data_IF_593017198468
#
_entry.id   IF_593017198468
#
_cell.length_a   1.000
_cell.length_b   1.000
_cell.length_c   1.000
_cell.angle_alpha   90.00
_cell.angle_beta   90.00
_cell.angle_gamma   90.00
#
_symmetry.space_group_name_H-M   'P 1'
#
loop_
_entity.id
_entity.type
_entity.pdbx_description
1 polymer ?
#
# COMPACT_ATOMS: atom_id res chain seq x y z
N UNK A 1 23.18 -10.77 -0.35
CA UNK A 1 21.88 -11.70 -1.00
C UNK A 1 21.32 -10.01 -0.97
N UNK A 2 20.45 -10.28 -2.04
CA UNK A 2 19.15 -8.65 -1.88
C UNK A 2 18.39 -8.96 -0.88
N UNK A 3 17.64 -7.76 0.02
CA UNK A 3 16.65 -7.92 0.55
C UNK A 3 15.39 -7.77 0.13
N UNK A 4 15.58 -7.08 -0.70
CA UNK A 4 13.76 -6.51 -1.57
C UNK A 4 14.03 -7.47 -2.84
N UNK A 5 12.99 -7.90 -3.45
CA UNK A 5 12.60 -8.07 -4.58
C UNK A 5 11.62 -7.62 -4.97
N UNK A 6 11.51 -6.64 -6.10
CA UNK A 6 10.89 -5.51 -7.04
C UNK A 6 10.50 -6.56 -8.40
N UNK A 7 9.03 -6.69 -8.52
CA UNK A 7 8.31 -7.20 -9.46
C UNK A 7 8.25 -5.89 -10.01
N UNK A 8 8.28 -5.32 -11.51
CA UNK A 8 7.87 -4.70 -12.46
C UNK A 8 6.60 -4.86 -13.60
N UNK A 9 5.57 -4.44 -13.10
CA UNK A 9 4.55 -4.77 -14.60
C UNK A 9 3.40 -3.61 -14.64
N UNK A 10 2.15 -4.05 -15.18
CA UNK A 10 1.24 -3.67 -15.81
C UNK A 10 0.35 -3.09 -14.87
N UNK A 11 0.97 -1.50 -14.32
CA UNK A 11 -0.08 -0.58 -13.70
C UNK A 11 -0.21 -1.01 -12.26
N UNK A 12 0.99 -1.66 -11.89
CA UNK A 12 1.45 -1.92 -10.79
C UNK A 12 3.13 -2.21 -10.11
N UNK A 13 3.92 -1.52 -9.44
CA UNK A 13 5.08 -2.04 -8.79
C UNK A 13 4.74 -2.78 -7.39
N UNK A 14 5.75 -3.88 -7.13
CA UNK A 14 5.43 -4.67 -5.89
C UNK A 14 6.83 -4.80 -5.63
N UNK A 15 6.87 -4.80 -4.54
CA UNK A 15 7.83 -4.79 -4.12
C UNK A 15 8.08 -6.15 -2.36
N UNK A 16 8.93 -7.17 -2.39
CA UNK A 16 8.74 -7.97 -0.72
C UNK A 16 9.68 -8.56 -0.31
N UNK A 17 10.28 -8.02 0.72
CA UNK A 17 11.24 -8.70 1.78
C UNK A 17 10.83 -10.21 2.17
N UNK A 18 11.59 -11.38 1.57
CA UNK A 18 11.46 -12.74 2.15
C UNK A 18 12.20 -12.89 3.54
N UNK A 19 11.55 -14.15 3.99
CA UNK A 19 12.37 -15.03 5.17
C UNK A 19 11.93 -16.19 5.02
N UNK A 20 12.81 -16.50 4.42
CA UNK A 20 12.30 -17.93 3.49
C UNK A 20 11.73 -18.08 2.66
N UNK A 21 10.43 -18.00 2.31
CA UNK A 21 9.38 -18.38 1.48
C UNK A 21 8.10 -17.30 2.34
N UNK A 22 8.08 -16.77 3.11
CA UNK A 22 7.38 -16.35 3.85
C UNK A 22 7.66 -14.71 3.53
N UNK A 23 6.96 -13.84 3.44
CA UNK A 23 6.51 -12.26 3.16
C UNK A 23 7.15 -11.55 4.73
N UNK A 24 7.78 -10.84 4.85
CA UNK A 24 7.82 -10.19 6.13
C UNK A 24 7.96 -8.85 5.96
N UNK A 25 8.05 -7.77 4.72
CA UNK A 25 7.89 -6.79 4.38
C UNK A 25 7.14 -6.42 2.71
N UNK A 26 6.02 -6.23 2.64
CA UNK A 26 5.54 -5.86 0.91
C UNK A 26 5.64 -4.60 0.80
N UNK A 27 5.46 -3.86 -0.14
CA UNK A 27 5.32 -2.62 -0.48
C UNK A 27 4.43 -2.61 -2.18
N UNK A 28 3.86 -1.47 -2.28
CA UNK A 28 3.05 -1.39 -3.54
C UNK A 28 2.99 -0.50 -3.52
N UNK A 29 3.20 0.09 -5.31
CA UNK A 29 3.45 1.23 -5.93
C UNK A 29 2.16 1.57 -7.34
N UNK A 30 1.46 2.26 -7.41
CA UNK A 30 0.52 2.46 -8.27
C UNK A 30 1.05 3.02 -9.31
N UNK A 31 1.66 3.11 -10.18
CA UNK A 31 2.20 4.11 -10.99
C UNK A 31 1.30 5.27 -11.84
N UNK A 32 1.33 6.32 -11.99
CA UNK A 32 0.46 7.52 -12.53
C UNK A 32 -0.03 8.21 -11.97
N UNK A 33 0.43 8.07 -10.17
CA UNK A 33 -0.08 9.13 -9.20
C UNK A 33 1.35 10.08 -8.44
N UNK A 34 0.76 10.64 -7.78
CA UNK A 34 1.92 11.58 -7.36
C UNK A 34 2.77 10.64 -6.17
N UNK A 35 3.81 10.05 -6.24
CA UNK A 35 4.32 9.37 -4.84
C UNK A 35 5.46 10.33 -4.61
N UNK A 36 5.47 9.64 -2.81
CA UNK A 36 6.44 10.22 -2.39
C UNK A 36 8.02 10.31 -2.93
N UNK A 37 9.08 11.50 -2.57
CA UNK A 37 10.26 11.12 -3.65
C UNK A 37 9.91 11.63 -4.77
N UNK A 38 8.83 12.19 -5.44
CA UNK A 38 8.93 12.40 -6.72
C UNK A 38 9.21 14.08 -6.68
N UNK A 39 9.98 14.80 -7.55
CA UNK A 39 10.06 16.23 -7.79
C UNK A 39 9.68 16.84 -9.04
N UNK A 40 9.24 17.49 -9.25
CA UNK A 40 8.45 18.06 -10.29
C UNK A 40 7.84 19.55 -10.20
N UNK A 41 7.88 20.08 -11.29
CA UNK A 41 7.12 21.44 -11.30
C UNK A 41 5.79 21.52 -11.16
N UNK A 42 5.08 22.34 -10.58
CA UNK A 42 3.94 22.44 -10.81
C UNK A 42 3.88 24.29 -10.47
N UNK A 43 2.01 24.64 -10.50
CA UNK A 43 1.84 25.94 -10.50
C UNK A 43 0.97 26.19 -9.32
N UNK A 44 1.32 27.06 -8.60
CA UNK A 44 0.62 27.17 -7.47
C UNK A 44 -0.68 27.87 -7.53
N UNK A 45 -1.44 27.13 -7.36
CA UNK A 45 -2.90 27.58 -7.79
C UNK A 45 -3.90 28.45 -6.27
N UNK A 46 -3.38 28.11 -5.92
CA UNK A 46 -4.39 28.56 -4.25
C UNK A 46 -2.92 29.08 -2.84
N UNK A 47 -3.37 30.35 -2.30
CA UNK A 47 -2.65 30.39 -0.89
C UNK A 47 -3.04 31.50 -0.38
N UNK A 48 -3.33 31.33 0.92
CA UNK A 48 -3.49 32.67 1.55
C UNK A 48 -2.44 33.63 2.02
N UNK A 49 -2.81 35.03 1.53
CA UNK A 49 -1.41 35.91 1.41
C UNK A 49 -0.46 36.03 2.50
N UNK A 50 0.40 35.96 2.09
CA UNK A 50 1.90 35.56 3.19
C UNK A 50 1.49 34.00 4.17
N UNK A 51 0.94 33.19 3.91
CA UNK A 51 0.88 31.60 4.05
C UNK A 51 1.71 31.46 4.13
N UNK A 52 2.15 30.25 5.10
CA UNK A 52 3.15 29.07 4.55
C UNK A 52 2.74 28.35 3.86
N UNK A 53 1.31 28.01 3.67
CA UNK A 53 0.24 26.80 2.95
C UNK A 53 0.02 26.96 1.64
N UNK A 54 -0.11 26.62 0.85
CA UNK A 54 -1.09 26.72 -0.62
C UNK A 54 -1.39 24.73 -1.18
N UNK A 55 -1.72 25.55 -2.33
CA UNK A 55 -2.06 24.25 -3.10
C UNK A 55 -1.67 23.95 -4.35
N UNK A 56 -1.04 23.53 -4.62
CA UNK A 56 -0.25 23.28 -5.99
C UNK A 56 -0.49 22.68 -6.92
N UNK A 57 -0.74 22.59 -8.27
CA UNK A 57 -1.36 21.67 -9.20
C UNK A 57 0.01 21.45 -10.49
N UNK A 58 -0.04 20.32 -10.79
CA UNK A 58 0.98 19.54 -11.49
C UNK A 58 0.55 19.29 -13.18
N UNK A 59 1.12 19.59 -14.66
CA UNK A 59 0.59 18.84 -15.52
C UNK A 59 -0.44 18.10 -15.79
N UNK A 60 0.13 16.70 -14.75
CA UNK A 60 -1.06 15.39 -14.70
C UNK A 60 -2.27 15.85 -14.31
N UNK A 61 -2.59 17.43 -14.05
CA UNK A 61 -3.87 17.88 -13.37
C UNK A 61 -4.15 17.66 -11.90
N UNK A 62 -3.54 16.62 -11.09
CA UNK A 62 -3.13 15.90 -9.63
C UNK A 62 -2.75 17.54 -8.84
N UNK A 63 -3.52 17.49 -7.67
CA UNK A 63 -3.43 18.71 -6.63
C UNK A 63 -2.76 17.81 -5.52
N UNK A 64 -1.69 18.85 -5.08
CA UNK A 64 -1.05 18.63 -3.62
C UNK A 64 -1.10 19.84 -2.96
N UNK A 65 -1.15 19.47 -1.69
CA UNK A 65 -1.23 20.19 -0.52
C UNK A 65 0.26 21.00 -0.35
N UNK A 66 1.03 22.47 -0.43
CA UNK A 66 2.36 22.43 0.02
C UNK A 66 2.21 23.32 1.41
N UNK A 67 2.97 22.75 1.54
CA UNK A 67 3.71 23.63 3.01
C UNK A 67 5.47 24.24 2.92
N UNK A 68 5.69 25.46 3.95
CA UNK A 68 6.82 26.10 3.99
C UNK A 68 6.79 26.46 2.87
N UNK A 69 5.93 27.03 2.13
CA UNK A 69 6.19 27.90 1.00
C UNK A 69 7.15 29.68 0.92
N UNK A 70 7.85 29.89 0.41
CA UNK A 70 8.57 30.68 0.32
C UNK A 70 7.77 32.41 0.47
N UNK A 71 8.16 33.45 1.27
CA UNK A 71 7.10 34.66 1.39
C UNK A 71 6.59 35.17 0.37
N UNK A 72 7.13 35.05 -0.76
CA UNK A 72 7.65 35.58 -2.01
C UNK A 72 6.97 35.05 -2.99
N UNK A 73 6.15 33.63 -2.80
CA UNK A 73 5.68 32.22 -3.93
C UNK A 73 4.14 33.45 -4.21
N UNK A 74 4.39 33.04 -5.50
CA UNK A 74 3.19 33.61 -5.90
C UNK A 74 2.30 32.87 -6.77
N UNK A 75 0.71 33.20 -6.18
CA UNK A 75 -0.05 32.50 -7.19
C UNK A 75 0.08 32.95 -8.24
N UNK A 76 -0.47 31.58 -9.35
CA UNK A 76 0.09 31.16 -10.31
C UNK A 76 1.37 31.58 -11.15
N UNK A 77 2.40 31.29 -10.11
CA UNK A 77 3.59 30.97 -10.60
C UNK A 77 4.04 29.50 -10.63
N UNK A 78 4.86 29.17 -11.40
CA UNK A 78 5.26 28.09 -11.03
C UNK A 78 6.59 27.76 -10.09
N UNK A 79 6.72 26.85 -9.07
CA UNK A 79 7.31 26.49 -8.44
C UNK A 79 7.46 24.84 -8.25
N UNK A 80 9.05 24.53 -7.91
CA UNK A 80 9.42 23.16 -8.22
C UNK A 80 8.81 22.60 -6.46
N UNK A 81 8.09 21.38 -6.63
CA UNK A 81 8.00 20.86 -5.12
C UNK A 81 8.89 19.46 -5.56
N UNK A 82 9.09 18.73 -4.05
CA UNK A 82 9.18 17.53 -3.88
C UNK A 82 8.15 17.23 -3.20
N UNK A 83 7.32 15.94 -3.20
CA UNK A 83 6.13 15.04 -2.79
C UNK A 83 6.57 14.44 -1.40
N UNK A 84 6.36 14.36 -0.55
CA UNK A 84 6.89 14.12 0.87
C UNK A 84 5.81 13.05 1.69
N UNK A 85 4.61 13.21 0.80
CA UNK A 85 3.58 12.07 1.14
C UNK A 85 2.46 12.22 0.17
N UNK A 86 2.17 10.97 -0.36
CA UNK A 86 1.32 10.72 -1.58
C UNK A 86 0.02 10.94 -0.88
N UNK A 87 -0.71 10.99 -2.45
CA UNK A 87 -2.54 10.95 -1.93
C UNK A 87 -3.22 9.53 -1.51
N UNK A 88 -4.16 9.77 -0.32
CA UNK A 88 -4.26 8.34 0.28
C UNK A 88 -5.63 8.45 0.38
N UNK A 89 -6.81 7.50 -0.26
CA UNK A 89 -7.72 7.35 -0.50
C UNK A 89 -8.56 7.28 0.58
N UNK A 90 -9.75 7.51 0.87
CA UNK A 90 -10.68 7.43 2.57
C UNK A 90 -11.79 6.95 1.73
N UNK A 91 -12.80 6.58 2.95
CA UNK A 91 -13.55 6.79 2.72
C UNK A 91 -14.91 7.94 2.01
N UNK A 92 -15.41 8.20 0.84
CA UNK A 92 -16.11 9.38 0.44
C UNK A 92 -14.97 10.72 0.39
N UNK A 93 -13.64 10.62 0.12
CA UNK A 93 -12.65 11.77 -0.23
C UNK A 93 -11.26 11.14 0.21
N UNK A 94 -10.16 11.76 -0.94
CA UNK A 94 -9.02 11.94 -1.47
C UNK A 94 -8.52 12.85 -0.57
N UNK A 95 -7.14 12.21 0.08
CA UNK A 95 -6.46 13.19 1.14
C UNK A 95 -5.24 13.67 0.39
N UNK A 96 -5.36 14.54 -0.21
CA UNK A 96 -4.70 15.19 -1.43
C UNK A 96 -3.00 14.59 -0.59
N UNK A 97 -2.10 14.74 -1.92
CA UNK A 97 -0.88 14.55 -1.95
C UNK A 97 -0.14 15.75 -0.76
N UNK A 98 0.96 15.71 0.10
CA UNK A 98 1.48 16.86 0.18
C UNK A 98 3.23 17.27 -0.07
N UNK A 99 3.50 18.30 -0.21
CA UNK A 99 4.58 18.41 -1.30
C UNK A 99 5.40 19.77 -0.61
N UNK A 100 6.47 19.85 -0.76
CA UNK A 100 7.34 20.84 0.02
C UNK A 100 8.40 21.67 -1.21
N UNK A 101 8.52 23.14 -1.09
CA UNK A 101 9.27 23.59 -1.84
C UNK A 101 10.72 22.64 -1.89
N UNK A 102 11.32 23.02 -3.59
CA UNK A 102 12.54 21.58 -3.22
C UNK A 102 13.49 22.64 -4.49
N UNK A 103 14.69 22.73 -4.18
CA UNK A 103 15.47 23.03 -5.24
C UNK A 103 16.28 21.53 -5.66
N UNK A 104 15.84 20.54 -5.69
CA UNK A 104 16.06 19.30 -6.22
C UNK A 104 15.92 19.18 -7.91
N UNK A 105 16.86 18.36 -8.62
CA UNK A 105 16.43 18.05 -9.95
C UNK A 105 15.13 17.40 -10.11
N UNK A 106 14.63 17.92 -11.16
CA UNK A 106 13.67 17.11 -11.36
C UNK A 106 13.61 15.69 -11.48
N UNK A 107 12.75 14.45 -10.60
CA UNK A 107 12.47 12.98 -10.38
C UNK A 107 11.61 12.84 -10.27
N UNK A 108 11.16 11.44 -11.07
CA UNK A 108 10.04 9.89 -11.01
C UNK A 108 10.60 8.80 -10.81
N UNK A 109 11.47 8.53 -9.10
CA UNK A 109 11.75 7.43 -8.82
C UNK A 109 10.98 6.76 -9.01
N UNK A 110 11.40 5.18 -9.59
CA UNK A 110 10.66 3.92 -10.02
C UNK A 110 10.98 3.47 -8.12
N UNK A 111 9.90 2.28 -7.30
CA UNK A 111 9.99 1.45 -6.48
C UNK A 111 11.72 1.16 -6.30
N UNK A 112 11.73 0.35 -6.94
CA UNK A 112 13.23 0.03 -6.80
C UNK A 112 14.32 1.25 -6.43
N UNK A 113 14.69 2.49 -7.45
CA UNK A 113 15.18 3.28 -6.88
C UNK A 113 14.47 4.20 -5.56
N UNK A 114 13.49 4.06 -4.91
CA UNK A 114 13.47 4.62 -3.66
C UNK A 114 13.87 3.82 -2.47
N UNK A 115 13.76 1.86 -2.96
CA UNK A 115 13.85 1.37 -2.00
C UNK A 115 15.64 1.50 -1.74
N UNK A 116 16.18 1.52 -3.38
CA UNK A 116 18.01 1.99 -2.95
C UNK A 116 17.78 3.05 -1.89
N UNK A 117 17.25 4.26 -2.47
CA UNK A 117 17.62 5.49 -1.61
C UNK A 117 17.32 5.28 -0.14
N UNK A 118 16.46 4.60 0.35
CA UNK A 118 16.05 3.88 1.75
C UNK A 118 17.75 3.62 2.68
N UNK A 119 18.52 2.94 1.14
CA UNK A 119 19.78 2.16 1.73
C UNK A 119 19.49 0.35 1.63
N UNK A 120 18.38 0.37 0.97
CA UNK A 120 18.08 -1.08 0.82
C UNK A 120 19.32 -2.26 -0.61
N UNK A 121 19.52 -2.99 -0.26
CA UNK A 121 19.65 -4.25 -1.38
C UNK A 121 18.59 -4.71 -2.33
N UNK A 122 18.61 -4.16 -3.55
CA UNK A 122 17.54 -4.35 -4.33
C UNK A 122 17.63 -5.48 -5.53
N UNK A 123 16.75 -6.30 -5.77
CA UNK A 123 17.00 -7.18 -7.62
C UNK A 123 15.92 -6.71 -7.59
N UNK A 124 15.47 -6.39 -9.20
CA UNK A 124 14.45 -6.63 -10.20
C UNK A 124 13.91 -7.59 -10.52
N UNK A 125 13.19 -8.34 -10.34
CA UNK A 125 12.60 -9.86 -10.92
C UNK A 125 11.37 -9.76 -11.81
N UNK A 126 11.48 -10.89 -12.48
CA UNK A 126 10.15 -10.90 -13.49
C UNK A 126 8.74 -11.23 -12.75
N UNK A 127 9.50 -12.13 -12.05
CA UNK A 127 8.38 -12.84 -10.76
C UNK A 127 8.89 -12.96 -9.54
N UNK A 128 8.18 -12.95 -8.54
CA UNK A 128 8.28 -13.49 -7.28
C UNK A 128 8.23 -14.65 -7.51
N UNK A 129 9.26 -15.50 -6.31
CA UNK A 129 9.05 -16.78 -6.22
C UNK A 129 7.71 -17.45 -5.66
N UNK A 130 7.48 -18.24 -5.13
CA UNK A 130 5.93 -18.33 -4.53
C UNK A 130 6.12 -18.32 -2.78
N UNK A 131 5.52 -17.07 -2.47
CA UNK A 131 5.93 -16.63 -1.46
C UNK A 131 4.43 -15.80 -0.42
N UNK A 132 3.28 -16.63 -0.46
CA UNK A 132 1.95 -16.12 -0.49
C UNK A 132 1.30 -14.68 -0.90
N UNK A 133 1.91 -14.00 -2.09
CA UNK A 133 1.52 -12.60 -2.26
C UNK A 133 -0.11 -12.41 -2.98
N UNK A 134 -0.75 -13.19 -3.19
CA UNK A 134 -2.15 -14.01 -3.69
C UNK A 134 -3.00 -13.66 -2.23
N UNK A 135 -2.50 -14.30 -1.11
CA UNK A 135 -3.08 -14.51 0.12
C UNK A 135 -3.01 -13.17 0.90
N UNK A 136 -1.50 -12.26 0.99
CA UNK A 136 -1.57 -10.95 1.70
C UNK A 136 -2.74 -10.13 1.17
N UNK A 137 -2.76 -10.25 -0.54
CA UNK A 137 -3.94 -9.36 -1.22
C UNK A 137 -4.83 -9.85 -0.44
N UNK A 138 -5.32 -10.92 -0.22
CA UNK A 138 -6.69 -11.42 0.36
C UNK A 138 -6.90 -10.81 1.60
N UNK A 139 -5.79 -11.33 2.09
CA UNK A 139 -5.69 -10.67 3.83
C UNK A 139 -6.06 -8.98 3.91
N UNK A 140 -5.40 -8.27 2.90
CA UNK A 140 -5.69 -6.89 2.52
C UNK A 140 -7.10 -6.85 2.51
N UNK A 141 -7.65 -7.17 1.57
CA UNK A 141 -8.93 -7.02 1.04
C UNK A 141 -10.27 -7.07 1.44
N UNK A 142 -10.29 -8.11 2.70
CA UNK A 142 -11.00 -8.98 3.53
C UNK A 142 -10.35 -7.90 5.03
N UNK A 143 -9.48 -7.11 5.02
CA UNK A 143 -8.79 -6.44 6.44
C UNK A 143 -8.98 -7.36 7.45
N UNK A 144 -8.63 -8.83 7.37
CA UNK A 144 -8.68 -9.95 8.02
C UNK A 144 -7.17 -10.77 8.68
N UNK A 145 -6.29 -10.68 9.23
CA UNK A 145 -5.25 -11.78 9.71
C UNK A 145 -5.47 -12.59 10.95
N UNK A 146 -5.60 -13.78 10.58
CA UNK A 146 -6.07 -14.87 11.47
C UNK A 146 -4.79 -15.37 11.77
N UNK A 147 -4.82 -16.09 13.17
CA UNK A 147 -3.75 -16.29 14.29
C UNK A 147 -4.10 -17.89 15.05
N UNK A 148 -3.18 -18.42 15.79
CA UNK A 148 -3.48 -19.58 16.33
C UNK A 148 -4.29 -19.09 17.61
N UNK A 149 -6.03 -19.37 17.76
CA UNK A 149 -6.59 -18.86 18.50
C UNK A 149 -7.70 -17.29 18.88
N UNK A 150 -7.29 -17.27 17.41
CA UNK A 150 -7.94 -15.85 17.12
C UNK A 150 -7.52 -15.10 15.73
N UNK A 151 -8.50 -13.42 15.65
CA UNK A 151 -8.05 -12.61 14.46
C UNK A 151 -7.23 -11.36 14.64
N UNK A 152 -6.93 -11.06 14.06
CA UNK A 152 -6.83 -9.18 14.20
C UNK A 152 -7.85 -8.71 12.86
N UNK A 153 -8.73 -7.70 12.93
CA UNK A 153 -9.18 -6.84 12.31
C UNK A 153 -8.78 -5.51 11.91
N UNK A 154 -8.78 -4.97 10.71
CA UNK A 154 -7.99 -3.80 10.53
C UNK A 154 -9.24 -2.91 9.74
N UNK A 155 -9.25 -1.89 10.25
CA UNK A 155 -10.37 -0.89 9.70
C UNK A 155 -9.38 0.18 9.35
N UNK A 156 -8.82 0.73 8.32
CA UNK A 156 -8.58 1.75 8.14
C UNK A 156 -10.22 2.88 7.77
N UNK A 157 -9.74 4.25 8.97
CA UNK A 157 -10.57 5.38 8.72
C UNK A 157 -9.71 6.74 8.29
N UNK A 158 -10.87 7.81 8.29
CA UNK A 158 -9.86 8.67 7.81
C UNK A 158 -9.08 9.33 8.82
N UNK A 159 -8.67 9.21 9.91
CA UNK A 159 -8.27 9.54 10.98
C UNK A 159 -6.48 8.28 11.42
N UNK A 160 -7.41 7.24 11.70
CA UNK A 160 -6.45 6.11 12.00
C UNK A 160 -6.49 5.20 11.16
N UNK A 161 -5.65 4.05 11.06
CA UNK A 161 -6.00 2.81 11.33
C UNK A 161 -6.66 2.20 12.41
N UNK A 162 -7.42 1.35 12.77
CA UNK A 162 -8.11 0.84 14.17
C UNK A 162 -7.94 -0.51 14.16
N UNK A 163 -7.09 -1.39 14.67
CA UNK A 163 -7.05 -2.86 15.02
C UNK A 163 -7.59 -3.62 16.14
N UNK A 164 -8.80 -4.27 15.60
CA UNK A 164 -9.22 -4.93 17.19
C UNK A 164 -8.67 -6.43 16.82
N UNK A 165 -9.23 -7.12 18.45
CA UNK A 165 -8.49 -8.31 18.83
C UNK A 165 -9.81 -8.74 19.15
N UNK A 166 -10.14 -10.69 18.17
CA UNK A 166 -10.91 -11.48 18.47
C UNK A 166 -10.23 -12.73 18.71
N UNK A 167 -11.15 -13.17 19.59
CA UNK A 167 -10.26 -14.87 19.89
C UNK A 167 -11.16 -15.58 20.93
N UNK A 168 -10.86 -16.85 20.92
CA UNK A 168 -11.77 -17.57 22.05
C UNK A 168 -11.09 -17.81 23.24
N UNK A 169 -9.62 -17.15 23.30
CA UNK A 169 -8.24 -17.52 24.41
C UNK A 169 -9.03 -16.41 25.11
N UNK A 170 -8.43 -16.88 26.60
CA UNK A 170 -8.46 -15.93 27.65
C UNK A 170 -8.01 -14.41 27.54
N UNK A 171 -8.72 -13.50 27.80
CA UNK A 171 -7.98 -12.19 27.59
C UNK A 171 -6.57 -11.65 27.51
N UNK A 172 -5.61 -12.25 28.62
CA UNK A 172 -4.10 -12.38 28.26
C UNK A 172 -3.54 -12.90 27.61
N UNK A 173 -4.34 -14.10 27.52
CA UNK A 173 -3.43 -14.86 26.12
C UNK A 173 -3.73 -14.82 25.24
N UNK A 174 -4.64 -14.31 24.64
CA UNK A 174 -5.29 -13.76 23.48
C UNK A 174 -4.02 -12.72 22.95
N UNK A 175 -3.98 -11.90 23.77
CA UNK A 175 -3.74 -10.30 23.84
C UNK A 175 -2.14 -10.61 23.64
N UNK A 176 -1.31 -11.29 23.92
CA UNK A 176 -0.54 -11.86 23.72
C UNK A 176 -0.02 -12.70 22.44
N UNK A 177 -0.58 -13.73 22.52
CA UNK A 177 -0.91 -14.37 20.65
C UNK A 177 -0.94 -13.34 19.98
N UNK A 178 -1.49 -12.22 19.87
CA UNK A 178 -1.90 -11.28 18.68
C UNK A 178 -0.41 -10.15 18.63
N UNK A 179 0.37 -10.48 19.35
CA UNK A 179 1.64 -9.44 19.66
C UNK A 179 2.65 -9.53 18.04
N UNK A 180 2.44 -11.00 17.85
CA UNK A 180 3.73 -11.77 16.57
C UNK A 180 2.88 -11.32 15.27
N UNK A 181 1.26 -11.87 15.48
CA UNK A 181 0.99 -11.14 13.77
C UNK A 181 0.54 -9.93 14.02
N UNK A 182 0.08 -8.88 14.76
CA UNK A 182 0.44 -7.72 14.86
C UNK A 182 1.16 -7.06 14.20
N UNK A 183 2.81 -7.27 14.68
CA UNK A 183 3.92 -6.78 14.43
C UNK A 183 4.64 -7.51 13.05
N UNK A 184 4.06 -8.43 12.72
CA UNK A 184 4.26 -8.75 10.97
C UNK A 184 3.29 -8.43 10.08
N UNK A 185 1.76 -8.15 9.96
CA UNK A 185 1.19 -7.56 9.59
C UNK A 185 0.92 -5.69 9.68
N UNK A 186 1.60 -5.76 10.64
CA UNK A 186 2.17 -3.61 10.44
C UNK A 186 3.12 -3.58 9.48
N UNK A 187 3.82 -4.74 9.24
CA UNK A 187 5.57 -4.44 7.79
C UNK A 187 4.45 -5.46 6.50
N UNK A 188 4.15 -5.76 7.32
CA UNK A 188 3.38 -6.49 5.53
C UNK A 188 2.92 -5.71 4.50
N UNK A 189 1.59 -4.78 5.65
CA UNK A 189 0.65 -4.30 4.91
C UNK A 189 1.37 -2.52 4.40
N UNK A 190 2.33 -2.26 4.49
CA UNK A 190 3.34 -1.30 4.74
C UNK A 190 2.51 -0.27 5.25
N UNK A 191 1.63 -0.09 6.73
CA UNK A 191 1.26 0.53 7.72
C UNK A 191 2.30 2.00 8.45
N UNK A 192 1.32 2.88 8.90
CA UNK A 192 2.04 4.20 9.09
C UNK A 192 0.99 4.65 9.09
N UNK A 193 1.09 6.06 9.78
CA UNK A 193 0.57 7.00 10.45
C UNK A 193 -0.11 6.53 11.97
N UNK A 194 -1.43 7.47 12.18
CA UNK A 194 -1.58 7.03 13.74
C UNK A 194 -2.65 5.14 13.39
N UNK A 195 -2.36 4.81 14.21
CA UNK A 195 -2.61 2.89 14.37
C UNK A 195 -2.78 3.17 15.71
N UNK A 196 -4.47 2.83 16.12
CA UNK A 196 -4.69 2.21 17.05
C UNK A 196 -4.80 0.60 17.82
N UNK A 197 -5.19 0.01 18.27
CA UNK A 197 -4.71 -1.45 18.43
C UNK A 197 -5.94 -1.80 19.92
N UNK A 198 -6.56 -1.79 20.11
CA UNK A 198 -7.68 -2.68 21.09
C UNK A 198 -7.38 -4.02 21.23
N UNK A 199 -6.58 -4.04 22.30
CA UNK A 199 -6.65 -5.25 22.96
C UNK A 199 -7.96 -5.67 23.65
N UNK A 200 -7.90 -6.98 24.24
CA UNK A 200 -8.63 -7.38 24.97
C UNK A 200 -8.56 -6.55 26.46
N UNK A 201 -9.26 -6.03 27.22
CA UNK A 201 -9.07 -5.48 28.33
C UNK A 201 -8.32 -6.43 29.52
N UNK A 202 -7.39 -6.00 30.10
CA UNK A 202 -6.40 -6.75 30.87
C UNK A 202 -6.47 -5.74 31.94
N UNK A 203 -6.91 -6.52 33.45
CA UNK A 203 -7.04 -5.66 34.60
C UNK A 203 -5.54 -6.16 35.41
N UNK A 204 -4.93 -7.01 35.64
CA UNK A 204 -3.55 -7.00 35.55
C UNK A 204 -2.61 -5.99 35.19
N UNK A 205 -2.02 -5.09 36.34
CA UNK A 205 -1.12 -3.97 35.50
C UNK A 205 0.56 -5.07 34.75
N UNK A 206 0.40 -6.00 35.70
CA UNK A 206 2.15 -6.93 35.42
C UNK A 206 1.35 -7.49 33.86
N UNK A 207 0.27 -7.45 33.60
CA UNK A 207 -0.27 -8.30 32.44
C UNK A 207 -0.05 -6.97 31.21
N UNK A 208 -0.71 -6.46 31.19
CA UNK A 208 -0.37 -5.03 30.50
C UNK A 208 0.44 -4.78 29.92
N UNK A 209 1.78 -4.72 31.04
CA UNK A 209 3.47 -4.09 30.96
C UNK A 209 3.98 -5.94 30.28
N UNK A 210 3.09 -6.80 30.15
CA UNK A 210 3.71 -7.62 29.51
C UNK A 210 3.53 -7.65 27.73
N UNK A 211 2.64 -7.31 27.45
CA UNK A 211 2.34 -7.08 26.17
C UNK A 211 2.50 -6.10 25.52
N UNK A 212 2.78 -4.93 26.41
CA UNK A 212 3.34 -3.58 26.29
C UNK A 212 5.24 -4.00 25.64
N UNK A 213 5.84 -5.02 26.71
CA UNK A 213 7.05 -5.07 26.77
C UNK A 213 7.60 -5.95 25.40
N UNK A 214 6.75 -7.12 25.05
CA UNK A 214 6.24 -7.85 23.88
C UNK A 214 6.12 -7.23 22.50
N UNK A 215 5.54 -6.42 22.53
CA UNK A 215 4.92 -5.51 21.32
C UNK A 215 5.97 -4.77 21.45
N UNK A 216 6.80 -4.23 21.97
CA UNK A 216 7.70 -3.00 22.04
C UNK A 216 9.23 -3.75 21.26
N UNK A 217 9.37 -4.92 22.15
CA UNK A 217 11.01 -6.22 21.62
C UNK A 217 10.25 -6.06 20.18
N UNK A 218 9.01 -6.21 19.73
CA UNK A 218 8.97 -6.81 18.15
C UNK A 218 8.82 -5.47 17.38
N UNK A 219 8.77 -4.23 17.66
CA UNK A 219 8.48 -3.26 17.08
C UNK A 219 9.87 -2.06 17.06
N UNK A 220 10.84 -2.85 17.85
CA UNK A 220 11.80 -2.03 17.88
C UNK A 220 12.69 -1.61 16.53
N UNK A 221 12.83 -2.19 15.48
CA UNK A 221 13.33 -2.38 14.40
C UNK A 221 12.27 -1.50 13.27
N UNK A 222 10.96 -0.83 13.77
CA UNK A 222 10.03 -0.52 13.01
C UNK A 222 9.95 0.93 13.70
N UNK A 223 10.09 2.49 12.87
CA UNK A 223 10.50 3.60 13.33
C UNK A 223 9.01 3.72 13.54
N UNK A 224 8.95 3.99 15.14
CA UNK A 224 7.59 4.59 15.48
C UNK A 224 7.57 5.48 16.78
N UNK A 225 6.51 6.12 17.12
CA UNK A 225 6.53 6.62 18.81
C UNK A 225 5.18 5.81 19.42
N UNK A 226 5.06 4.95 20.66
CA UNK A 226 3.82 4.29 21.10
C UNK A 226 3.65 4.50 22.25
N UNK A 227 2.31 4.57 22.55
CA UNK A 227 2.02 4.81 24.12
C UNK A 227 1.84 3.07 24.99
N UNK A 228 2.10 3.60 26.32
CA UNK A 228 2.17 2.37 26.56
C UNK A 228 0.42 1.90 26.69
N UNK A 229 -0.06 0.51 26.95
CA UNK A 229 -1.37 -0.02 27.22
C UNK A 229 -2.07 0.56 28.04
N UNK A 230 -2.93 1.47 27.82
CA UNK A 230 -3.99 2.24 29.21
C UNK A 230 -5.09 1.03 30.06
N UNK A 231 -5.44 1.67 30.41
CA UNK A 231 -6.51 0.75 31.69
C UNK A 231 -7.71 -0.09 30.67
N UNK A 232 -7.69 0.13 29.50
CA UNK A 232 -8.49 0.11 28.86
C UNK A 232 -8.48 -0.94 27.56
N UNK A 233 -7.35 -1.23 27.70
CA UNK A 233 -6.51 -2.10 26.59
C UNK A 233 -6.14 -1.60 25.13
N UNK A 234 -6.25 0.07 25.35
CA UNK A 234 -5.60 0.36 23.90
C UNK A 234 -4.33 1.11 24.07
N UNK A 235 -3.81 0.65 22.69
CA UNK A 235 -2.34 1.01 22.76
C UNK A 235 -2.63 2.02 21.25
N UNK A 236 -1.38 2.96 21.49
CA UNK A 236 -1.95 3.61 19.75
C UNK A 236 -0.07 3.85 19.24
N UNK A 237 0.35 3.82 17.98
CA UNK A 237 1.21 3.63 17.33
C UNK A 237 0.91 4.76 16.54
N UNK A 238 2.19 6.11 16.48
CA UNK A 238 2.00 6.79 15.10
C UNK A 238 3.80 6.62 14.44
N UNK A 239 3.39 6.29 13.24
CA UNK A 239 4.53 6.03 12.60
C UNK A 239 4.60 7.07 11.16
N UNK A 240 5.41 7.49 10.63
CA UNK A 240 5.51 8.03 9.12
C UNK A 240 4.59 7.64 7.92
N UNK A 241 3.58 8.28 7.68
CA UNK A 241 2.70 7.92 6.76
C UNK A 241 3.50 8.81 5.35
N UNK A 242 4.14 7.91 4.34
CA UNK A 242 4.54 8.42 2.89
C UNK A 242 3.65 8.06 1.85
N UNK A 243 3.02 7.22 2.33
CA UNK A 243 2.22 6.32 1.25
C UNK A 243 0.89 5.37 1.90
N UNK A 244 0.09 5.42 0.77
CA UNK A 244 -0.91 4.28 0.97
C UNK A 244 -0.40 3.03 1.03
N UNK A 245 -0.99 2.41 2.43
CA UNK A 245 -0.46 1.04 2.88
C UNK A 245 -1.49 -0.21 2.03
N UNK A 246 -1.42 -1.53 2.03
CA UNK A 246 -2.22 -2.38 1.25
C UNK A 246 -3.49 -2.36 1.83
N UNK A 247 -3.74 -2.07 3.01
CA UNK A 247 -5.21 -1.99 3.30
C UNK A 247 -5.84 -0.49 2.39
N UNK A 248 -5.34 0.67 2.45
CA UNK A 248 -5.65 1.43 2.08
C UNK A 248 -5.90 1.73 0.46
N UNK A 249 -5.18 0.77 -0.56
CA UNK A 249 -5.04 0.37 -1.58
C UNK A 249 -6.34 -0.60 -1.65
N UNK A 250 -6.64 -1.35 -1.18
CA UNK A 250 -7.37 -2.54 -0.97
C UNK A 250 -9.08 -1.48 -1.08
N UNK A 251 -8.83 -0.74 -0.12
CA UNK A 251 -10.29 0.28 0.35
C UNK A 251 -10.59 0.91 -1.08
N UNK A 252 -9.17 1.92 -1.59
CA UNK A 252 -9.43 2.48 -3.02
C UNK A 252 -10.35 1.64 -3.73
N UNK A 253 -9.67 1.17 -4.31
CA UNK A 253 -10.63 -0.11 -5.68
C UNK A 253 -9.88 -1.84 -5.44
N UNK A 254 -11.04 -2.14 -4.90
CA UNK A 254 -11.00 -3.87 -4.92
C UNK A 254 -11.36 -3.96 -6.63
N UNK A 255 -11.88 -3.47 -7.45
CA UNK A 255 -12.13 -3.77 -8.65
C UNK A 255 -10.33 -3.56 -9.73
N UNK A 256 -9.64 -2.43 -8.94
CA UNK A 256 -7.97 -2.09 -9.21
C UNK A 256 -7.73 -3.02 -9.04
N UNK A 257 -7.49 -4.20 -7.79
CA UNK A 257 -6.36 -5.20 -7.08
C UNK A 257 -6.95 -6.13 -8.41
N UNK A 258 -8.22 -6.47 -8.48
CA UNK A 258 -8.35 -7.39 -9.42
C UNK A 258 -7.95 -7.60 -10.48
N UNK A 259 -7.91 -6.77 -11.38
CA UNK A 259 -7.51 -6.11 -12.71
C UNK A 259 -5.83 -5.96 -12.39
N UNK A 260 -5.35 -5.76 -11.46
CA UNK A 260 -3.81 -6.06 -11.71
C UNK A 260 -3.45 -7.39 -11.50
N UNK A 261 -4.21 -8.20 -10.54
CA UNK A 261 -3.87 -9.65 -10.41
C UNK A 261 -4.11 -10.21 -11.85
N UNK A 262 -5.31 -10.10 -12.16
CA UNK A 262 -5.63 -11.13 -13.82
C UNK A 262 -4.67 -10.14 -14.50
N UNK A 263 -4.05 -9.37 -14.94
CA UNK A 263 -2.79 -8.99 -15.59
C UNK A 263 -1.15 -9.44 -15.19
N UNK A 264 -1.33 -10.23 -13.75
CA UNK A 264 -0.38 -10.84 -13.44
C UNK A 264 -0.32 -12.04 -14.12
N UNK A 265 -1.55 -12.59 -13.94
CA UNK A 265 -1.75 -14.31 -13.89
C UNK A 265 -1.37 -14.23 -15.32
N UNK A 266 -2.03 -13.44 -16.39
CA UNK A 266 -2.12 -13.15 -17.52
C UNK A 266 -0.17 -13.29 -18.02
N UNK A 267 0.51 -12.40 -17.54
CA UNK A 267 1.84 -12.76 -18.15
C UNK A 267 2.59 -14.09 -17.43
N UNK A 268 2.02 -14.50 -16.91
CA UNK A 268 2.66 -15.94 -16.49
C UNK A 268 1.94 -16.92 -17.11
N UNK A 269 0.58 -17.11 -18.01
CA UNK A 269 0.41 -17.82 -18.82
C UNK A 269 1.52 -18.52 -19.75
N UNK A 270 1.92 -19.64 -19.91
CA UNK A 270 3.33 -20.15 -20.89
C UNK A 270 3.01 -20.83 -22.00
N UNK A 271 1.70 -21.45 -22.06
CA UNK A 271 1.09 -21.67 -23.46
C UNK A 271 0.53 -21.05 -24.45
N UNK A 272 1.30 -21.73 -25.49
CA UNK A 272 1.11 -20.70 -26.84
C UNK A 272 -0.49 -20.45 -27.22
N UNK A 273 -0.69 -19.94 -28.04
CA UNK A 273 -1.97 -19.30 -28.55
C UNK A 273 -2.32 -17.40 -28.03
N UNK A 274 -3.76 -17.65 -28.47
CA UNK A 274 -3.71 -15.93 -27.87
C UNK A 274 -4.42 -16.32 -26.45
N UNK A 275 -4.47 -15.05 -25.78
CA UNK A 275 -4.43 -15.03 -24.31
C UNK A 275 -5.79 -14.77 -24.01
N UNK A 276 -6.64 -15.24 -23.25
CA UNK A 276 -7.93 -14.88 -22.93
C UNK A 276 -7.82 -14.99 -21.44
N UNK A 277 -8.65 -13.82 -21.23
CA UNK A 277 -8.68 -12.83 -19.84
C UNK A 277 -10.80 -13.01 -19.58
N UNK A 278 -10.15 -13.95 -18.97
CA UNK A 278 -12.02 -13.68 -17.99
C UNK A 278 -12.01 -13.13 -17.16
N UNK A 279 -13.25 -12.46 -16.99
CA UNK A 279 -13.46 -11.70 -15.43
C UNK A 279 -14.70 -10.80 -15.14
N UNK A 280 -15.04 -10.46 -14.37
CA UNK A 280 -15.84 -9.79 -13.80
C UNK A 280 -16.33 -8.42 -15.02
N UNK A 281 -17.30 -8.25 -15.13
CA UNK A 281 -17.76 -7.09 -16.11
C UNK A 281 -16.81 -5.84 -15.62
N UNK A 282 -17.07 -5.53 -14.34
CA UNK A 282 -16.48 -4.66 -13.44
C UNK A 282 -15.35 -4.30 -13.62
N UNK A 283 -14.30 -5.70 -13.76
CA UNK A 283 -12.58 -5.65 -13.77
C UNK A 283 -12.45 -5.47 -15.11
N UNK A 284 -13.35 -5.87 -16.18
CA UNK A 284 -12.82 -5.67 -17.72
C UNK A 284 -13.07 -3.94 -17.88
N UNK A 285 -14.25 -3.27 -16.89
CA UNK A 285 -14.31 -2.01 -17.29
C UNK A 285 -13.06 -1.53 -16.77
N UNK A 286 -12.18 -1.98 -15.32
CA UNK A 286 -10.73 -1.38 -14.95
C UNK A 286 -9.75 -1.35 -15.81
N UNK A 287 -9.66 -2.40 -16.53
CA UNK A 287 -8.60 -2.93 -17.81
C UNK A 287 -8.60 -1.84 -18.73
N UNK A 288 -7.30 -0.42 -18.52
CA UNK A 288 -7.12 0.47 -19.34
C UNK A 288 -6.41 -0.52 -21.04
N UNK A 289 -7.12 0.52 -21.75
CA UNK A 289 -6.75 0.43 -23.41
C UNK A 289 -4.96 0.05 -23.04
N UNK A 290 -4.11 0.97 -22.56
CA UNK A 290 -3.35 1.18 -22.41
C UNK A 290 -2.30 0.23 -22.14
N UNK A 291 -2.86 -0.70 -20.74
CA UNK A 291 -2.42 -1.73 -20.07
C UNK A 291 -2.59 -3.24 -20.66
N UNK A 292 -3.96 -3.37 -22.00
CA UNK A 292 -4.23 -4.39 -22.98
C UNK A 292 -3.16 -4.48 -23.87
N UNK A 293 -3.07 -3.53 -24.01
CA UNK A 293 -1.48 -2.84 -25.52
C UNK A 293 -0.44 -3.45 -24.92
N UNK A 294 0.30 -2.78 -23.62
CA UNK A 294 0.95 -3.35 -23.00
C UNK A 294 0.97 -4.82 -22.62
N UNK A 295 0.48 -5.04 -22.26
CA UNK A 295 0.34 -6.95 -22.19
C UNK A 295 0.37 -7.71 -23.30
N UNK A 296 -0.23 -7.04 -24.29
CA UNK A 296 -0.35 -8.09 -25.86
C UNK A 296 1.62 -7.59 -26.28
N UNK A 297 1.75 -6.53 -26.15
CA UNK A 297 3.17 -6.33 -26.53
C UNK A 297 4.21 -6.77 -25.83
N UNK A 298 3.93 -6.83 -24.55
CA UNK A 298 5.14 -8.18 -23.66
C UNK A 298 5.03 -9.59 -23.78
N UNK A 299 3.63 -9.83 -23.72
CA UNK A 299 3.51 -11.60 -24.08
C UNK A 299 3.87 -11.95 -25.72
N UNK A 300 3.79 -11.41 -26.65
CA UNK A 300 3.71 -11.15 -28.24
C UNK A 300 2.34 -11.91 -28.49
N UNK A 301 1.19 -11.97 -28.08
CA UNK A 301 0.64 -12.50 -28.38
C UNK A 301 -1.21 -11.28 -28.44
N UNK A 302 -1.77 -11.94 -28.93
CA UNK A 302 -3.21 -11.27 -29.15
C UNK A 302 -3.99 -11.34 -27.62
N UNK A 303 -4.45 -10.34 -27.06
CA UNK A 303 -5.24 -10.37 -25.89
C UNK A 303 -6.90 -10.57 -25.94
N UNK A 304 -7.58 -11.46 -25.60
CA UNK A 304 -8.98 -11.53 -25.15
C UNK A 304 -9.30 -11.24 -24.35
N UNK A 305 -10.35 -10.72 -24.40
CA UNK A 305 -11.51 -10.62 -22.76
C UNK A 305 -12.86 -10.93 -23.30
N UNK A 306 -13.11 -12.05 -22.12
CA UNK A 306 -14.22 -12.01 -21.95
C UNK A 306 -15.03 -11.69 -20.70
N UNK A 307 -16.40 -11.01 -20.78
CA UNK A 307 -16.60 -10.95 -19.81
C UNK A 307 -17.82 -11.78 -18.75
N UNK A 308 -17.69 -12.01 -17.35
CA UNK A 308 -18.52 -13.43 -17.43
C UNK A 308 -18.93 -12.59 -15.83
N UNK A 309 -19.84 -12.28 -15.14
CA UNK A 309 -20.90 -11.56 -14.83
C UNK A 309 -21.36 -13.20 -13.29
N UNK A 310 -21.06 -14.25 -13.40
CA UNK A 310 -21.19 -15.25 -12.55
C UNK A 310 -19.88 -15.46 -11.70
N UNK A 311 -19.18 -14.77 -12.08
CA UNK A 311 -17.23 -14.47 -11.41
C UNK A 311 -17.40 -13.40 -10.59
N UNK A 312 -16.92 -13.85 -9.15
CA UNK A 312 -16.96 -13.55 -8.06
C UNK A 312 -15.71 -12.14 -8.66
N UNK A 313 -15.87 -10.96 -8.22
CA UNK A 313 -15.21 -9.97 -8.68
C UNK A 313 -13.53 -9.94 -8.69
N UNK A 314 -12.66 -10.91 -7.64
CA UNK A 314 -11.61 -11.15 -7.24
C UNK A 314 -11.39 -12.57 -8.53
N UNK A 315 -12.00 -13.05 -8.88
CA UNK A 315 -11.95 -14.54 -9.51
C UNK A 315 -11.87 -14.19 -10.63
N UNK A 316 -11.25 -13.98 -11.63
CA UNK A 316 -11.06 -13.46 -12.79
C UNK A 316 -9.48 -14.68 -13.15
N UNK A 317 -9.75 -15.00 -14.35
CA UNK A 317 -8.22 -15.82 -14.67
C UNK A 317 -7.58 -15.42 -16.39
N UNK A 318 -6.52 -16.14 -16.48
CA UNK A 318 -5.89 -15.76 -17.91
C UNK A 318 -5.91 -17.39 -18.27
N UNK A 319 -5.64 -17.93 -19.78
CA UNK A 319 -5.59 -19.28 -19.98
C UNK A 319 -5.33 -18.57 -21.35
N UNK A 320 -4.50 -19.44 -22.14
CA UNK A 320 -4.54 -19.36 -23.73
C UNK A 320 -5.37 -19.94 -24.27
N UNK A 321 -5.63 -19.49 -25.30
CA UNK A 321 -6.63 -20.45 -26.15
C UNK A 321 -6.26 -20.02 -27.73
N UNK A 322 -6.62 -21.28 -28.49
CA UNK A 322 -5.77 -21.30 -29.80
C UNK A 322 -6.29 -19.95 -30.81
N UNK A 323 -5.34 -19.60 -31.00
CA UNK A 323 -5.26 -18.84 -32.12
C UNK A 323 -6.87 -18.62 -32.86
#
# INVERSE_FOLDING_TARGET
MADWLVEEGIGEHRAVRLSGDRIIHARVEWPGRLAAGHVADAVLVSRAAGAPRGTVRFASGEEALVDRLPRDASEGAAIRVEIVRAAIGERGRTKLAQARPSDKELASPTLAELLQAEGHAVRVVHRFPECGWDELVDEALDGTVTFAGGSLLFAPTPAMTVVDIDGALRPRELALAAVVPLADAIRRFDLGGSIGIDFPTLQAKADRRQVDDALGALLAGWPHERTAMNGFGFVQLVARLERPSLLHLARLSRTGFAARRLLRQAERVAEPGALLLTCHPAVQAALRREWREKLARRAGREVRIAADSALALEAGFAQAVTS
#
